data_IF_574457225858
#
_entry.id   IF_574457225858
#
_cell.length_a   1.000
_cell.length_b   1.000
_cell.length_c   1.000
_cell.angle_alpha   90.00
_cell.angle_beta   90.00
_cell.angle_gamma   90.00
#
_symmetry.space_group_name_H-M   'P 1'
#
loop_
_entity.id
_entity.type
_entity.pdbx_description
1 polymer ?
#
# COMPACT_ATOMS: atom_id res chain seq x y z
N UNK A 1 -16.51 -16.81 15.08
CA UNK A 1 -15.35 -17.36 14.73
C UNK A 1 -15.99 -19.22 13.81
N UNK A 2 -14.91 -19.13 12.42
CA UNK A 2 -15.36 -19.84 11.51
C UNK A 2 -14.77 -21.16 12.18
N UNK A 3 -15.85 -22.47 12.01
CA UNK A 3 -15.35 -23.45 13.31
C UNK A 3 -14.71 -24.80 12.35
N UNK A 4 -14.05 -24.28 10.86
CA UNK A 4 -12.93 -25.11 10.23
C UNK A 4 -12.17 -23.58 9.43
N UNK A 5 -10.97 -23.95 9.44
CA UNK A 5 -10.39 -22.74 8.51
C UNK A 5 -9.36 -23.01 7.29
N UNK A 6 -9.20 -22.85 6.32
CA UNK A 6 -7.92 -23.84 6.01
C UNK A 6 -6.89 -23.72 6.21
N UNK A 7 -5.92 -24.44 5.42
CA UNK A 7 -4.62 -25.19 6.20
C UNK A 7 -3.55 -23.79 5.96
N UNK A 8 -3.45 -22.56 5.28
CA UNK A 8 -2.66 -21.51 4.99
C UNK A 8 -3.50 -20.52 5.77
N UNK A 9 -2.55 -20.02 6.41
CA UNK A 9 -2.97 -18.52 6.25
C UNK A 9 -2.99 -17.30 5.62
N UNK A 10 -3.52 -16.33 5.24
CA UNK A 10 -3.25 -15.46 4.41
C UNK A 10 -3.20 -14.14 5.31
N UNK A 11 -1.88 -13.83 5.01
CA UNK A 11 -1.42 -12.40 5.44
C UNK A 11 -1.98 -11.19 4.50
N UNK A 12 -2.17 -9.96 4.89
CA UNK A 12 -2.85 -9.00 3.92
C UNK A 12 -2.31 -7.65 4.23
N UNK A 13 -1.90 -6.99 3.41
CA UNK A 13 -0.81 -5.89 3.27
C UNK A 13 -1.60 -4.82 3.13
N UNK A 14 -2.16 -3.65 3.13
CA UNK A 14 -2.79 -2.59 2.84
C UNK A 14 -2.54 -1.50 2.52
N UNK A 15 -2.46 -0.52 1.75
CA UNK A 15 -1.73 0.88 1.47
C UNK A 15 -1.82 1.50 3.10
N UNK A 16 -0.75 2.08 3.14
CA UNK A 16 0.12 2.46 4.12
C UNK A 16 -0.18 4.23 3.73
N UNK A 17 -0.69 4.34 2.86
CA UNK A 17 -1.14 6.48 3.01
C UNK A 17 -2.37 6.59 3.60
N UNK A 18 -2.99 5.27 2.91
CA UNK A 18 -4.21 5.83 3.88
C UNK A 18 -4.58 4.53 4.99
N UNK A 19 -5.74 4.62 5.63
CA UNK A 19 -6.03 3.39 6.88
C UNK A 19 -6.17 2.30 6.32
N UNK A 20 -6.03 1.29 7.00
CA UNK A 20 -6.00 -0.53 6.33
C UNK A 20 -7.15 -0.71 6.12
N UNK A 21 -8.38 0.04 7.21
CA UNK A 21 -9.79 -0.43 7.02
C UNK A 21 -10.63 0.07 5.71
N UNK A 22 -9.75 0.14 4.70
CA UNK A 22 -10.22 0.09 2.98
C UNK A 22 -10.82 -1.31 2.92
N UNK A 23 -10.25 -2.32 3.28
CA UNK A 23 -10.53 -3.46 3.00
C UNK A 23 -11.43 -4.24 4.28
N UNK A 24 -12.26 -3.48 5.08
CA UNK A 24 -12.96 -4.04 6.26
C UNK A 24 -14.04 -2.83 6.70
N UNK A 25 -14.59 -1.84 5.59
CA UNK A 25 -15.92 -0.69 5.93
C UNK A 25 -16.44 -1.20 7.00
N UNK A 26 -16.83 -1.58 6.88
CA UNK A 26 -18.43 -2.28 7.58
C UNK A 26 -19.16 -3.85 7.48
N UNK A 27 -19.93 -3.86 8.36
CA UNK A 27 -20.03 -5.37 8.14
C UNK A 27 -20.50 -6.22 6.69
N UNK A 28 -21.11 -4.85 6.22
CA UNK A 28 -22.07 -5.15 4.57
C UNK A 28 -21.06 -5.09 3.48
N UNK A 29 -19.86 -4.38 4.09
CA UNK A 29 -18.46 -3.88 2.84
C UNK A 29 -17.21 -4.28 3.31
N UNK A 30 -16.92 -5.62 3.49
CA UNK A 30 -15.49 -5.80 3.96
C UNK A 30 -15.09 -7.29 3.19
N UNK A 31 -14.05 -7.12 2.93
CA UNK A 31 -13.39 -7.91 2.27
C UNK A 31 -12.48 -9.21 2.85
N UNK A 32 -12.09 -8.47 4.33
CA UNK A 32 -11.45 -9.40 5.07
C UNK A 32 -12.62 -10.23 5.81
N UNK A 33 -14.05 -9.66 6.06
CA UNK A 33 -15.00 -10.53 6.59
C UNK A 33 -15.15 -11.48 5.77
N UNK A 34 -15.60 -11.42 4.36
CA UNK A 34 -15.56 -12.12 3.40
C UNK A 34 -14.36 -13.65 3.30
N UNK A 35 -13.39 -12.83 3.73
CA UNK A 35 -12.72 -13.89 3.41
C UNK A 35 -12.39 -15.13 4.39
N UNK A 36 -13.09 -14.60 5.70
CA UNK A 36 -12.85 -14.95 6.79
C UNK A 36 -14.23 -16.57 6.80
N UNK A 37 -15.38 -15.89 6.92
CA UNK A 37 -16.62 -16.22 6.21
C UNK A 37 -16.32 -17.82 5.17
N UNK A 38 -15.05 -17.52 3.81
CA UNK A 38 -14.49 -18.55 3.07
C UNK A 38 -13.73 -19.55 3.92
N UNK A 39 -13.34 -19.31 5.30
CA UNK A 39 -12.36 -20.10 5.78
C UNK A 39 -11.11 -19.94 6.14
N UNK A 40 -10.26 -18.71 5.58
CA UNK A 40 -9.40 -18.16 5.99
C UNK A 40 -8.96 -18.20 6.96
N UNK A 41 -8.02 -17.82 8.02
CA UNK A 41 -7.11 -17.18 8.96
C UNK A 41 -6.63 -15.71 8.23
N UNK A 42 -7.09 -15.07 8.49
CA UNK A 42 -6.82 -13.66 8.16
C UNK A 42 -6.18 -13.05 8.83
N UNK A 43 -4.71 -12.42 8.46
CA UNK A 43 -3.76 -11.46 9.75
C UNK A 43 -3.92 -10.14 8.27
N UNK A 44 -4.24 -9.47 9.00
CA UNK A 44 -4.10 -7.93 8.22
C UNK A 44 -3.64 -6.86 8.80
N UNK A 45 -2.45 -6.46 7.96
CA UNK A 45 -1.81 -5.43 8.53
C UNK A 45 -2.42 -3.91 8.57
N UNK A 46 -1.75 -3.50 10.52
CA UNK A 46 -2.19 -2.15 10.58
C UNK A 46 -1.34 -1.28 10.56
N UNK A 47 -1.38 -0.29 9.38
CA UNK A 47 0.08 0.29 9.80
C UNK A 47 -0.59 1.74 10.86
N UNK A 48 0.34 1.73 11.43
CA UNK A 48 0.76 3.23 12.68
C UNK A 48 0.82 4.38 11.81
N UNK A 49 -0.40 4.96 12.35
CA UNK A 49 0.00 6.50 12.04
C UNK A 49 0.99 7.02 12.15
N UNK A 50 2.31 7.50 11.64
CA UNK A 50 3.57 8.36 11.97
C UNK A 50 3.57 9.37 12.97
N UNK A 51 4.33 9.50 13.36
CA UNK A 51 4.48 10.98 14.23
C UNK A 51 5.81 11.34 14.32
N UNK A 52 6.24 12.27 14.83
CA UNK A 52 7.94 12.98 14.59
C UNK A 52 9.02 12.03 15.05
N UNK A 53 8.17 11.48 16.22
CA UNK A 53 9.05 10.24 16.29
C UNK A 53 9.82 8.67 15.47
N UNK A 54 8.44 8.74 14.40
CA UNK A 54 9.04 8.17 13.54
C UNK A 54 9.80 8.76 11.90
N UNK A 55 9.89 9.45 12.18
CA UNK A 55 10.10 10.75 10.82
C UNK A 55 11.26 10.37 9.90
N UNK A 56 12.15 9.16 10.83
CA UNK A 56 13.37 8.95 10.30
C UNK A 56 13.56 7.64 9.93
N UNK A 57 11.74 6.64 9.88
CA UNK A 57 11.41 5.27 9.03
C UNK A 57 11.95 5.62 7.39
N UNK A 58 12.36 4.35 7.05
CA UNK A 58 12.81 4.39 5.43
C UNK A 58 11.80 3.38 4.94
N UNK A 59 12.12 3.46 3.40
CA UNK A 59 11.61 1.57 2.69
C UNK A 59 11.69 0.82 3.50
N UNK A 60 13.28 0.48 3.58
CA UNK A 60 13.35 -0.63 4.23
C UNK A 60 12.91 -1.27 5.80
N UNK A 61 12.61 -0.16 6.56
CA UNK A 61 12.03 -0.18 7.79
C UNK A 61 10.44 -0.38 7.70
N UNK A 62 9.94 0.07 6.54
CA UNK A 62 8.47 -0.73 6.42
C UNK A 62 8.50 -1.69 5.63
N UNK A 63 9.33 -2.26 4.82
CA UNK A 63 9.35 -3.82 4.93
C UNK A 63 9.86 -4.69 5.57
N UNK A 64 10.90 -4.83 6.64
CA UNK A 64 11.35 -5.50 7.63
C UNK A 64 10.17 -5.43 8.48
N UNK A 65 9.78 -4.62 9.22
CA UNK A 65 8.52 -4.08 10.36
C UNK A 65 7.26 -4.34 10.07
N UNK A 66 7.23 -4.33 8.53
CA UNK A 66 5.58 -4.61 8.17
C UNK A 66 4.86 -6.29 7.36
N UNK A 67 5.55 -6.64 6.02
CA UNK A 67 4.93 -7.31 5.45
C UNK A 67 6.22 -8.35 6.07
N UNK A 68 7.14 -8.39 6.22
CA UNK A 68 8.36 -9.45 6.66
C UNK A 68 8.02 -10.02 7.90
N UNK A 69 7.72 -9.06 8.97
CA UNK A 69 7.71 -9.67 10.20
C UNK A 69 6.18 -10.27 10.44
N UNK A 70 4.63 -9.64 9.47
CA UNK A 70 3.65 -10.44 9.51
C UNK A 70 3.40 -11.66 8.79
N UNK A 71 4.54 -11.85 8.12
CA UNK A 71 4.54 -12.95 7.34
C UNK A 71 5.23 -14.31 8.26
N UNK A 72 6.65 -13.82 8.68
CA UNK A 72 7.09 -14.81 9.98
C UNK A 72 6.19 -14.33 10.98
N UNK A 73 5.39 -13.92 11.65
CA UNK A 73 4.18 -14.15 12.81
C UNK A 73 3.06 -15.11 12.33
N UNK A 74 2.65 -14.87 10.88
CA UNK A 74 1.64 -15.79 10.60
C UNK A 74 1.73 -16.99 10.70
N UNK A 75 2.94 -17.27 9.97
CA UNK A 75 3.87 -18.94 10.10
C UNK A 75 4.19 -19.03 11.75
N UNK A 76 4.78 -18.32 12.78
CA UNK A 76 4.42 -18.83 13.89
C UNK A 76 3.16 -18.96 14.54
N UNK A 77 2.31 -18.25 14.34
CA UNK A 77 0.62 -18.55 15.23
C UNK A 77 0.07 -20.09 14.64
N UNK A 78 0.20 -19.55 13.46
CA UNK A 78 -0.27 -21.15 12.56
C UNK A 78 0.40 -22.20 12.24
N UNK A 79 1.65 -22.39 12.49
CA UNK A 79 2.51 -23.45 12.65
C UNK A 79 2.41 -24.16 11.28
N UNK A 80 2.29 -23.08 9.80
CA UNK A 80 3.02 -23.83 8.26
C UNK A 80 3.86 -22.99 8.14
N UNK A 81 4.20 -23.47 6.93
CA UNK A 81 6.03 -23.39 6.59
C UNK A 81 5.46 -21.98 5.78
N UNK A 82 4.43 -22.19 4.86
CA UNK A 82 3.92 -21.40 3.90
C UNK A 82 2.65 -20.42 4.42
N UNK A 83 2.25 -18.85 3.90
CA UNK A 83 0.81 -18.37 4.11
C UNK A 83 0.88 -17.73 2.54
N UNK A 84 -0.21 -17.61 2.32
CA UNK A 84 -0.94 -17.08 1.44
C UNK A 84 -0.94 -15.75 1.42
N UNK A 85 -0.51 -14.67 0.87
CA UNK A 85 -0.23 -13.23 0.37
C UNK A 85 -1.04 -12.57 -0.26
N UNK A 86 -1.26 -11.30 0.00
CA UNK A 86 -2.74 -10.27 -0.48
C UNK A 86 -1.93 -9.10 -0.21
N UNK A 87 -1.65 -7.93 -1.58
CA UNK A 87 -0.96 -6.75 -1.20
C UNK A 87 -2.44 -5.95 -1.65
N UNK A 88 -2.32 -4.90 -1.60
CA UNK A 88 -3.56 -3.49 -2.36
C UNK A 88 -2.68 -2.54 -2.47
N UNK A 89 -2.51 -1.64 -3.32
CA UNK A 89 -2.12 -0.72 -4.30
C UNK A 89 -0.52 -0.48 -3.58
N UNK A 90 -0.44 0.43 -2.79
CA UNK A 90 1.39 0.54 -2.01
C UNK A 90 1.68 -0.87 -1.48
N UNK A 91 0.59 -1.17 -0.85
CA UNK A 91 0.73 -2.24 -0.06
C UNK A 91 1.46 -3.45 -0.98
N UNK A 92 0.56 -3.37 -2.08
CA UNK A 92 1.42 -4.62 -2.38
C UNK A 92 2.64 -4.50 -3.13
N UNK A 93 2.93 -2.86 -3.69
CA UNK A 93 4.29 -3.02 -3.98
C UNK A 93 5.46 -3.39 -2.61
N UNK A 94 5.01 -2.83 -1.75
CA UNK A 94 5.52 -3.11 -0.51
C UNK A 94 5.41 -4.75 0.18
N UNK A 95 4.88 -5.31 -0.30
CA UNK A 95 4.63 -7.04 0.09
C UNK A 95 5.64 -7.02 -1.17
N UNK A 96 5.36 -7.41 -2.53
CA UNK A 96 6.01 -7.57 -3.52
C UNK A 96 8.01 -7.43 -3.35
N UNK A 97 7.86 -6.20 -2.91
CA UNK A 97 9.39 -5.67 -2.68
C UNK A 97 9.98 -6.78 -1.22
N UNK A 98 9.36 -6.68 -0.52
CA UNK A 98 9.38 -7.52 0.57
C UNK A 98 9.72 -9.32 0.33
N UNK A 99 8.99 -9.85 -0.63
CA UNK A 99 9.26 -10.72 -0.68
C UNK A 99 10.41 -11.04 -2.13
N UNK A 100 10.83 -10.46 -2.31
CA UNK A 100 12.19 -10.24 -3.26
C UNK A 100 12.95 -10.19 -2.19
N UNK A 101 13.40 -9.58 -1.60
CA UNK A 101 14.01 -9.45 -0.47
C UNK A 101 14.18 -10.63 0.02
N UNK A 102 12.99 -11.18 0.51
CA UNK A 102 13.36 -12.84 1.28
C UNK A 102 13.90 -14.02 0.48
N UNK A 103 13.48 -13.93 -1.24
CA UNK A 103 13.38 -14.79 -1.72
C UNK A 103 15.14 -14.35 -2.25
N UNK A 104 15.55 -13.23 -1.59
CA UNK A 104 17.47 -13.31 -2.05
C UNK A 104 18.49 -13.68 -0.74
N UNK A 105 17.79 -13.51 0.76
CA UNK A 105 17.38 -14.51 1.34
C UNK A 105 17.62 -15.48 1.81
N UNK A 106 16.89 -16.72 0.65
CA UNK A 106 16.78 -18.17 0.73
C UNK A 106 15.63 -18.36 1.65
N UNK A 107 14.29 -17.28 1.76
CA UNK A 107 13.48 -17.25 2.42
C UNK A 107 12.35 -17.57 1.25
N UNK A 108 11.60 -18.83 1.35
CA UNK A 108 10.45 -19.14 0.28
C UNK A 108 9.18 -19.40 0.91
N UNK A 109 9.05 -18.58 1.71
CA UNK A 109 7.41 -18.74 2.69
C UNK A 109 6.29 -18.23 2.12
N UNK A 110 6.12 -18.03 0.67
CA UNK A 110 5.02 -17.21 0.21
C UNK A 110 4.21 -18.34 -0.32
N UNK A 111 3.10 -19.00 -0.52
CA UNK A 111 2.63 -20.16 -1.81
C UNK A 111 2.03 -19.54 -2.84
N UNK A 112 1.54 -18.43 -2.40
CA UNK A 112 0.70 -17.50 -4.11
C UNK A 112 0.40 -16.19 -2.91
N UNK A 113 0.47 -15.55 -4.37
CA UNK A 113 0.59 -13.70 -4.39
C UNK A 113 -1.02 -13.37 -5.00
N UNK A 114 -1.63 -12.20 -4.23
CA UNK A 114 -2.61 -11.56 -4.58
C UNK A 114 -2.33 -10.13 -4.92
N UNK A 115 -2.37 -9.35 -5.94
CA UNK A 115 -2.67 -8.16 -6.17
C UNK A 115 -3.23 -7.22 -6.54
N UNK A 116 -4.21 -6.50 -5.62
CA UNK A 116 -5.14 -5.67 -5.85
C UNK A 116 -4.51 -3.96 -6.44
N UNK A 117 -4.63 -3.61 -7.87
CA UNK A 117 -4.32 -2.28 -8.36
C UNK A 117 -3.06 -2.21 -7.87
N UNK A 118 -2.17 -2.41 -7.95
CA UNK A 118 -0.82 -2.51 -6.96
C UNK A 118 0.61 -2.12 -8.79
N UNK A 119 0.69 -1.15 -8.62
CA UNK A 119 2.16 -0.40 -9.63
C UNK A 119 3.16 -1.65 -8.70
N UNK A 120 3.90 -2.34 -9.90
CA UNK A 120 5.21 -2.96 -9.86
C UNK A 120 6.24 -2.23 -11.22
N UNK A 121 5.41 -1.83 -12.34
CA UNK A 121 5.98 -0.97 -13.10
C UNK A 121 5.35 0.20 -13.29
N UNK A 122 6.66 1.66 -12.96
CA UNK A 122 5.85 2.92 -13.13
C UNK A 122 6.12 3.49 -14.32
N UNK A 123 5.99 2.76 -15.28
CA UNK A 123 5.98 3.67 -17.18
C UNK A 123 5.00 4.51 -16.95
N UNK A 124 3.64 3.92 -16.75
CA UNK A 124 2.82 4.97 -16.30
C UNK A 124 2.01 4.70 -14.86
N UNK A 125 2.14 5.89 -14.62
CA UNK A 125 2.05 6.08 -12.97
C UNK A 125 0.62 7.18 -12.59
N UNK A 126 0.04 7.25 -14.03
CA UNK A 126 -1.64 7.86 -14.16
C UNK A 126 -1.27 9.27 -13.83
N UNK A 127 -2.45 10.33 -12.90
CA UNK A 127 -2.44 11.59 -12.93
C UNK A 127 -1.36 11.93 -11.56
N UNK A 128 -0.57 10.95 -10.98
CA UNK A 128 -0.03 11.30 -9.54
C UNK A 128 1.48 11.70 -10.76
N UNK A 129 1.95 11.10 -11.57
CA UNK A 129 3.03 11.50 -12.16
C UNK A 129 2.98 12.82 -12.58
N UNK A 130 1.86 13.70 -12.50
CA UNK A 130 1.94 15.44 -13.08
C UNK A 130 2.52 15.87 -11.74
N UNK A 131 2.49 15.18 -10.35
CA UNK A 131 2.53 15.56 -9.23
C UNK A 131 4.27 15.68 -8.70
N UNK A 132 4.89 15.00 -9.49
CA UNK A 132 6.47 13.99 -9.36
C UNK A 132 7.40 14.96 -10.06
N UNK A 133 7.70 15.95 -10.02
CA UNK A 133 8.91 16.26 -10.87
C UNK A 133 10.15 16.69 -9.57
N UNK A 134 11.45 16.83 -11.01
CA UNK A 134 12.87 16.93 -10.76
C UNK A 134 13.01 17.99 -8.73
N UNK A 135 12.54 19.37 -9.19
CA UNK A 135 12.50 20.11 -8.50
C UNK A 135 11.60 20.07 -7.58
N UNK A 136 10.09 19.64 -7.40
CA UNK A 136 9.51 19.07 -6.01
C UNK A 136 10.38 18.20 -5.12
N UNK A 137 11.23 16.95 -6.14
CA UNK A 137 11.60 15.78 -5.23
C UNK A 137 13.13 16.27 -4.57
N UNK A 138 13.95 17.37 -4.84
CA UNK A 138 14.87 17.93 -4.36
C UNK A 138 14.40 18.61 -3.35
N UNK A 139 13.35 19.56 -3.33
CA UNK A 139 12.70 20.35 -2.46
C UNK A 139 12.21 19.51 -1.38
N UNK A 140 11.82 18.55 -1.41
CA UNK A 140 11.08 17.75 -0.36
C UNK A 140 12.40 16.88 0.28
N UNK A 141 13.29 15.82 -1.18
CA UNK A 141 14.59 15.26 -0.29
C UNK A 141 15.62 16.26 0.89
N UNK A 142 15.57 17.56 0.32
CA UNK A 142 15.94 18.82 1.44
C UNK A 142 15.45 19.22 2.79
N UNK A 143 14.44 18.69 2.79
CA UNK A 143 13.00 19.07 3.83
C UNK A 143 13.22 18.34 4.92
N UNK A 144 12.55 17.00 4.10
CA UNK A 144 12.26 16.18 4.88
C UNK A 144 12.86 14.58 4.44
N UNK A 145 13.86 14.27 3.36
CA UNK A 145 14.78 13.23 3.16
C UNK A 145 16.09 12.69 3.97
N UNK A 146 16.26 13.90 5.07
CA UNK A 146 16.61 13.11 6.61
C UNK A 146 16.19 12.85 7.48
N UNK A 147 14.80 12.80 7.54
CA UNK A 147 13.49 12.81 8.42
C UNK A 147 12.43 13.92 8.86
N UNK A 148 11.40 13.84 9.76
CA UNK A 148 10.35 14.67 9.14
C UNK A 148 8.94 13.74 8.65
N UNK A 149 7.87 14.49 8.50
CA UNK A 149 6.85 13.81 8.24
C UNK A 149 6.54 14.43 6.86
N UNK A 150 6.07 13.65 5.81
CA UNK A 150 4.98 14.30 4.36
C UNK A 150 3.36 14.18 5.25
N UNK A 151 3.11 15.31 5.61
CA UNK A 151 1.50 15.50 6.50
C UNK A 151 0.43 14.92 5.46
N UNK A 152 -0.38 14.08 6.37
CA UNK A 152 -1.53 13.48 5.49
C UNK A 152 -2.44 14.37 5.46
N UNK A 153 -2.33 15.41 5.35
CA UNK A 153 -3.09 16.60 4.88
C UNK A 153 -2.64 16.49 3.45
N UNK A 154 -1.14 17.09 3.26
CA UNK A 154 -0.94 17.19 1.72
C UNK A 154 -0.89 15.84 0.87
N UNK A 155 -0.95 14.82 1.16
CA UNK A 155 -1.14 13.63 0.43
C UNK A 155 -3.10 13.38 0.47
N UNK A 156 -3.88 13.88 1.34
CA UNK A 156 -5.30 13.83 1.23
C UNK A 156 -5.55 15.37 -0.37
N UNK A 157 -5.15 16.21 0.15
CA UNK A 157 -5.36 17.54 -0.69
C UNK A 157 -5.19 16.78 -2.62
N UNK A 158 -3.51 16.78 -2.20
CA UNK A 158 -3.56 15.95 -3.99
C UNK A 158 -4.34 15.08 -4.47
N UNK A 159 -5.00 13.94 -3.60
CA UNK A 159 -5.78 12.99 -3.74
C UNK A 159 -7.23 13.47 -4.50
N UNK A 160 -7.63 14.48 -3.31
CA UNK A 160 -8.83 15.38 -3.84
C UNK A 160 -8.94 16.73 -4.82
N UNK A 161 -7.43 16.68 -5.19
CA UNK A 161 -7.21 17.38 -6.33
C UNK A 161 -7.44 16.93 -7.62
N UNK A 162 -6.92 15.59 -7.61
CA UNK A 162 -7.02 14.50 -9.40
C UNK A 162 -8.54 14.13 -9.18
N UNK A 163 -9.49 14.09 -8.16
CA UNK A 163 -10.97 13.93 -8.55
C UNK A 163 -11.74 15.23 -8.23
N UNK A 164 -11.30 16.59 -8.40
CA UNK A 164 -12.03 17.32 -7.52
C UNK A 164 -13.71 17.56 -7.93
N UNK A 165 -13.91 16.83 -9.77
CA UNK A 165 -15.54 17.24 -9.62
C UNK A 165 -16.45 16.12 -8.65
N UNK A 166 -15.74 15.00 -8.14
CA UNK A 166 -16.55 13.86 -7.73
C UNK A 166 -15.93 14.16 -6.06
N UNK A 167 -15.21 14.74 -5.39
CA UNK A 167 -14.94 15.25 -4.34
C UNK A 167 -14.84 16.31 -3.77
N UNK A 168 -15.01 17.14 -4.37
CA UNK A 168 -15.39 18.73 -4.47
C UNK A 168 -16.61 19.25 -4.59
N UNK A 169 -16.60 19.63 -5.95
CA UNK A 169 -17.00 20.99 -6.63
C UNK A 169 -18.71 19.57 -6.48
N UNK A 170 -18.72 18.52 -6.95
CA UNK A 170 -20.34 17.75 -6.36
C UNK A 170 -20.98 18.22 -4.99
N UNK A 171 -20.22 18.28 -3.80
CA UNK A 171 -20.60 18.80 -2.52
C UNK A 171 -20.64 19.96 -2.48
N UNK A 172 -19.99 20.99 -2.89
CA UNK A 172 -20.34 22.23 -3.37
C UNK A 172 -21.51 22.57 -4.03
N UNK A 173 -21.75 21.72 -5.11
CA UNK A 173 -23.40 21.98 -5.88
C UNK A 173 -24.47 21.43 -5.10
N UNK A 174 -24.35 20.49 -4.63
CA UNK A 174 -25.14 19.52 -3.26
C UNK A 174 -26.04 20.17 -2.39
N UNK A 175 -24.80 20.59 -1.85
CA UNK A 175 -24.54 20.71 -0.31
C UNK A 175 -24.73 22.23 0.03
N UNK A 176 -23.90 22.97 -0.50
CA UNK A 176 -23.61 24.57 -0.53
C UNK A 176 -24.47 25.09 -1.42
N UNK A 177 -24.91 24.57 -2.56
CA UNK A 177 -25.82 25.50 -3.87
C UNK A 177 -27.20 25.00 -3.48
N UNK A 178 -27.41 23.92 -3.79
CA UNK A 178 -28.85 23.50 -3.43
C UNK A 178 -29.40 22.57 -1.68
N UNK A 179 -28.91 22.75 -0.65
CA UNK A 179 -29.31 22.95 0.80
C UNK A 179 -29.20 21.25 0.77
N UNK A 180 -29.11 20.12 -0.23
CA UNK A 180 -29.34 18.87 0.46
C UNK A 180 -28.02 18.60 1.17
N UNK A 181 -28.88 17.21 1.93
CA UNK A 181 -27.44 16.74 3.20
C UNK A 181 -27.01 15.64 2.31
N UNK A 182 -25.12 15.63 2.78
CA UNK A 182 -24.35 14.69 2.38
C UNK A 182 -24.70 13.51 2.76
N UNK A 183 -24.74 12.40 1.49
CA UNK A 183 -24.74 11.45 1.81
C UNK A 183 -23.82 10.56 2.43
N UNK A 184 -24.03 10.08 3.75
CA UNK A 184 -22.87 8.77 4.57
C UNK A 184 -22.73 7.79 3.58
N UNK A 185 -21.62 8.07 3.61
CA UNK A 185 -20.37 7.05 2.65
C UNK A 185 -19.45 6.83 3.15
N UNK A 186 -19.26 5.49 3.58
CA UNK A 186 -18.37 4.98 4.68
C UNK A 186 -16.86 5.37 3.91
N UNK A 187 -16.60 5.21 2.50
CA UNK A 187 -15.97 5.22 1.38
C UNK A 187 -15.02 6.65 1.81
N UNK A 188 -15.92 7.66 1.93
CA UNK A 188 -15.62 8.98 1.90
C UNK A 188 -15.12 9.32 3.31
N UNK A 189 -15.17 8.52 4.82
CA UNK A 189 -14.67 9.01 5.82
C UNK A 189 -13.31 8.28 5.55
N UNK A 190 -13.28 7.15 4.84
CA UNK A 190 -11.59 6.54 4.77
C UNK A 190 -11.07 7.45 3.87
N UNK A 191 -11.21 7.70 2.61
CA UNK A 191 -10.59 8.58 2.27
C UNK A 191 -10.21 10.39 3.12
N UNK A 192 -11.02 10.32 4.05
CA UNK A 192 -10.67 11.81 4.76
C UNK A 192 -9.30 11.47 6.48
N UNK A 193 -9.32 10.15 6.26
CA UNK A 193 -8.69 9.78 7.36
C UNK A 193 -7.46 9.50 7.06
N UNK A 194 -6.37 10.18 6.28
CA UNK A 194 -5.01 9.81 5.57
C UNK A 194 -4.01 9.54 6.80
N UNK A 195 -3.19 9.18 6.29
CA UNK A 195 -1.94 8.67 7.14
C UNK A 195 -0.52 9.39 6.71
N UNK A 196 0.14 10.17 7.97
CA UNK A 196 1.70 10.68 7.41
C UNK A 196 2.48 9.45 6.58
N UNK A 197 3.44 10.29 6.11
CA UNK A 197 4.49 9.05 5.69
C UNK A 197 5.79 9.66 6.58
N UNK A 198 6.54 8.79 6.95
CA UNK A 198 7.85 9.47 7.48
C UNK A 198 8.78 9.91 6.33
N UNK A 199 9.39 10.82 5.79
CA UNK A 199 9.97 11.89 5.07
C UNK A 199 10.84 10.84 3.72
N UNK A 200 12.15 10.11 4.93
CA UNK A 200 12.86 9.38 3.89
C UNK A 200 12.08 8.36 3.36
N UNK A 201 11.06 7.95 3.99
CA UNK A 201 10.05 6.64 2.91
C UNK A 201 9.57 7.43 1.52
N UNK A 202 9.05 8.32 2.10
CA UNK A 202 7.92 8.92 1.14
C UNK A 202 8.89 9.58 -0.05
N UNK A 203 10.05 10.07 0.12
CA UNK A 203 11.51 10.49 -0.81
C UNK A 203 12.14 9.60 -2.11
N UNK A 204 12.20 8.31 -0.91
CA UNK A 204 12.68 7.31 -1.34
C UNK A 204 12.03 6.59 -2.58
N UNK A 205 10.19 6.60 -2.08
CA UNK A 205 9.38 6.08 -2.94
C UNK A 205 9.18 6.76 -4.43
N UNK A 206 9.13 8.07 -4.38
CA UNK A 206 8.72 8.82 -4.81
C UNK A 206 10.05 9.19 -6.10
N UNK A 207 11.31 9.06 -4.99
CA UNK A 207 12.13 9.05 -6.37
C UNK A 207 12.71 7.45 -7.33
N UNK A 208 12.80 6.71 -6.25
CA UNK A 208 13.20 5.22 -7.07
C UNK A 208 11.84 4.32 -7.99
N UNK A 209 10.91 5.02 -7.37
CA UNK A 209 9.90 4.08 -8.07
C UNK A 209 8.94 4.95 -9.28
N UNK A 210 8.42 6.00 -8.43
CA UNK A 210 7.50 6.73 -9.02
C UNK A 210 8.66 7.93 -10.38
N UNK A 211 9.57 8.65 -10.34
CA UNK A 211 10.53 9.26 -11.27
C UNK A 211 11.38 8.12 -12.32
N UNK A 212 12.48 7.63 -10.95
CA UNK A 212 13.20 6.23 -11.89
C UNK A 212 12.83 5.40 -12.40
N UNK A 213 11.50 4.80 -12.07
CA UNK A 213 11.10 3.37 -12.29
C UNK A 213 12.00 2.43 -12.05
N UNK A 214 12.73 2.43 -10.89
CA UNK A 214 13.81 1.48 -11.19
C UNK A 214 13.41 -0.08 -10.15
N UNK A 215 11.81 0.02 -9.68
CA UNK A 215 11.79 -1.33 -9.52
C UNK A 215 11.90 -2.34 -10.48
N UNK A 216 10.99 -2.25 -11.80
CA UNK A 216 11.12 -3.01 -12.55
C UNK A 216 12.16 -3.47 -13.49
N UNK A 217 13.45 -3.05 -13.09
CA UNK A 217 14.84 -3.03 -13.80
C UNK A 217 15.85 -4.33 -12.59
N UNK A 218 15.58 -5.36 -12.90
CA UNK A 218 16.44 -6.52 -12.26
C UNK A 218 18.11 -5.84 -11.67
N UNK A 219 18.11 -6.10 -10.38
CA UNK A 219 19.28 -5.96 -9.22
C UNK A 219 19.71 -4.26 -9.62
N UNK A 220 18.59 -3.36 -9.88
CA UNK A 220 19.06 -2.21 -9.86
C UNK A 220 18.79 -1.25 -8.46
N UNK A 221 17.77 -1.90 -7.93
CA UNK A 221 17.76 -1.43 -6.43
C UNK A 221 18.42 -2.64 -5.32
N UNK A 222 19.02 -2.47 -4.29
CA UNK A 222 19.00 -2.96 -2.78
C UNK A 222 18.28 -2.59 -1.92
N UNK A 223 17.79 -3.39 -1.26
CA UNK A 223 16.98 -3.58 -0.05
C UNK A 223 17.12 -4.44 1.04
N UNK A 224 17.21 -4.06 2.10
CA UNK A 224 17.83 -4.79 3.22
C UNK A 224 18.85 -5.60 3.20
N UNK A 225 19.84 -5.14 2.32
CA UNK A 225 20.95 -5.76 2.13
C UNK A 225 21.23 -6.99 1.15
N UNK A 226 19.87 -6.57 0.16
CA UNK A 226 19.35 -7.99 -0.94
C UNK A 226 19.29 -6.73 -2.12
N UNK A 227 20.22 -7.25 -3.05
CA UNK A 227 19.28 -7.11 -4.71
C UNK A 227 18.12 -7.80 -5.31
N UNK A 228 17.26 -6.62 -5.71
CA UNK A 228 15.98 -7.11 -5.79
C UNK A 228 15.33 -7.53 -7.48
N UNK A 229 15.10 -8.38 -7.54
CA UNK A 229 15.16 -9.05 -8.73
C UNK A 229 13.56 -9.54 -8.79
N UNK A 230 12.02 -9.14 -9.48
CA UNK A 230 10.94 -9.34 -9.10
C UNK A 230 10.53 -10.81 -10.18
N UNK A 231 11.69 -10.82 -10.52
CA UNK A 231 11.63 -12.06 -11.59
C UNK A 231 12.15 -13.32 -10.90
N UNK A 232 12.52 -13.23 -10.20
CA UNK A 232 12.91 -14.36 -9.16
C UNK A 232 11.67 -14.86 -8.56
N UNK A 233 10.67 -14.16 -8.50
CA UNK A 233 9.41 -14.62 -7.83
C UNK A 233 8.64 -15.46 -8.75
N UNK A 234 8.62 -17.07 -7.93
CA UNK A 234 8.16 -17.92 -8.53
C UNK A 234 6.84 -18.61 -8.67
N UNK A 235 6.57 -17.95 -6.87
CA UNK A 235 4.67 -17.97 -6.88
C UNK A 235 3.55 -17.93 -7.51
N UNK A 236 2.69 -18.42 -7.98
CA UNK A 236 1.36 -18.43 -8.41
C UNK A 236 0.78 -17.34 -8.03
N UNK A 237 1.03 -16.22 -8.57
CA UNK A 237 0.42 -14.70 -8.39
C UNK A 237 -1.23 -14.51 -9.46
N UNK A 238 -2.31 -14.25 -8.74
CA UNK A 238 -3.24 -13.56 -9.32
C UNK A 238 -3.18 -12.34 -9.04
N UNK A 239 -3.37 -11.30 -10.36
CA UNK A 239 -3.11 -9.60 -10.69
C UNK A 239 -4.74 -9.08 -10.82
N UNK A 240 -5.17 -8.36 -10.03
CA UNK A 240 -6.11 -7.55 -10.70
C UNK A 240 -5.75 -6.00 -11.01
N UNK A 241 -6.84 -5.63 -11.70
CA UNK A 241 -6.31 -4.12 -12.44
C UNK A 241 -7.46 -3.55 -12.89
N UNK A 242 -7.87 -2.22 -12.67
CA UNK A 242 -8.93 -2.05 -13.00
C UNK A 242 -8.94 -1.11 -14.39
N UNK A 243 -9.58 -0.94 -15.47
CA UNK A 243 -9.57 -0.48 -16.62
C UNK A 243 -9.82 0.94 -16.65
N UNK A 244 -10.25 1.73 -15.92
CA UNK A 244 -10.42 2.97 -15.82
C UNK A 244 -9.98 3.28 -14.45
N UNK A 245 -8.68 3.22 -13.59
CA UNK A 245 -8.06 3.22 -12.57
C UNK A 245 -7.17 4.40 -13.28
N UNK A 246 -7.18 5.79 -12.50
CA UNK A 246 -6.33 7.03 -12.76
C UNK A 246 -4.95 6.99 -12.07
N UNK A 247 -5.35 6.55 -10.73
CA UNK A 247 -3.92 6.17 -9.55
C UNK A 247 -3.42 5.10 -10.50
N UNK A 248 -3.45 3.94 -10.60
CA UNK A 248 -3.19 2.63 -10.73
C UNK A 248 -3.57 2.32 -12.04
N UNK A 249 -2.64 2.72 -13.32
CA UNK A 249 -3.34 2.31 -14.42
C UNK A 249 -2.86 0.81 -14.51
N UNK A 250 -4.00 0.11 -15.61
CA UNK A 250 -3.57 -1.60 -15.90
C UNK A 250 -2.23 -1.53 -16.85
#
# INVERSE_FOLDING_TARGET
LTPKVGTRPLVVVPPCINKFYIMDLQPDNSLIRFMVEQGNTVFLVSWRNPTEAHGHLTWEDYLEHGPIAALHVAQEICKFKQVNALGFCVGGTILTSALAVLKGRGEDIVASLTLLTTLLDFTDTGEIGLFIDDNGLLARESTIGKGGLLPARDLQTTFSFLRANDLVWNYVAGNYLKGQKPQAFDLLYWNSDSTNLPGPFACWYMRNLYHDNSLRVPGKLEMCGQRIDLGKLEMPAYVLAAREDHIVPW
#
